data_IF_184045182087
#
_entry.id   IF_184045182087
#
_cell.length_a   1.000
_cell.length_b   1.000
_cell.length_c   1.000
_cell.angle_alpha   90.00
_cell.angle_beta   90.00
_cell.angle_gamma   90.00
#
_symmetry.space_group_name_H-M   'P 1'
#
loop_
_entity.id
_entity.type
_entity.pdbx_description
1 polymer ?
#
# COMPACT_ATOMS: atom_id res chain seq x y z
N UNK A 1 18.25 -22.50 1.85
CA UNK A 1 17.74 -21.13 1.65
C UNK A 1 17.47 -20.54 0.12
N UNK A 2 16.13 -20.45 -0.35
CA UNK A 2 16.01 -19.87 -1.59
C UNK A 2 16.59 -19.18 -2.27
N UNK A 3 17.70 -19.16 -3.09
CA UNK A 3 18.65 -18.27 -3.59
C UNK A 3 18.47 -16.94 -4.05
N UNK A 4 18.87 -16.20 -3.35
CA UNK A 4 18.24 -14.65 -3.73
C UNK A 4 18.77 -14.04 -4.97
N UNK A 5 17.76 -14.29 -6.29
CA UNK A 5 18.09 -13.60 -7.10
C UNK A 5 18.16 -12.23 -7.30
N UNK A 6 19.57 -11.73 -7.32
CA UNK A 6 19.41 -9.77 -7.06
C UNK A 6 19.10 -9.35 -8.33
N UNK A 7 18.43 -10.27 -9.03
CA UNK A 7 17.94 -9.02 -10.03
C UNK A 7 16.06 -8.68 -9.80
N UNK A 8 15.43 -8.85 -8.53
CA UNK A 8 14.62 -8.78 -7.82
C UNK A 8 14.59 -7.63 -7.42
N UNK A 9 15.79 -6.78 -7.08
CA UNK A 9 16.35 -5.68 -6.54
C UNK A 9 15.94 -4.54 -7.40
N UNK A 10 15.98 -5.36 -9.08
CA UNK A 10 15.91 -3.78 -9.69
C UNK A 10 14.56 -3.78 -10.14
N UNK A 11 13.41 -4.67 -9.85
CA UNK A 11 11.93 -4.15 -10.26
C UNK A 11 11.31 -3.52 -8.48
N UNK A 12 12.24 -2.69 -7.56
CA UNK A 12 11.93 -2.25 -6.25
C UNK A 12 12.46 -1.21 -6.26
N UNK A 13 11.73 -0.02 -6.55
CA UNK A 13 11.89 1.50 -5.90
C UNK A 13 12.18 1.26 -4.92
N UNK A 14 13.37 2.03 -4.19
CA UNK A 14 13.21 2.50 -2.25
C UNK A 14 12.92 4.32 -2.64
N UNK A 15 12.22 4.49 -1.93
CA UNK A 15 11.92 6.20 -1.50
C UNK A 15 12.36 5.95 0.06
N UNK A 16 13.15 7.08 0.29
CA UNK A 16 13.31 7.56 1.69
C UNK A 16 12.56 8.95 1.65
N UNK A 17 11.44 8.85 2.13
CA UNK A 17 10.77 10.19 2.31
C UNK A 17 10.70 10.75 4.12
N UNK A 18 11.24 11.37 4.43
CA UNK A 18 11.76 11.73 5.94
C UNK A 18 10.29 12.44 6.20
N UNK A 19 9.62 13.41 5.35
CA UNK A 19 8.59 13.72 6.11
C UNK A 19 6.96 13.57 5.28
N UNK A 20 6.00 14.29 5.66
CA UNK A 20 4.61 14.48 5.27
C UNK A 20 4.20 14.99 4.12
N UNK A 21 5.54 16.17 3.64
CA UNK A 21 5.35 17.13 2.29
C UNK A 21 5.98 16.21 1.50
N UNK A 22 6.71 15.55 2.12
CA UNK A 22 7.66 14.60 0.71
C UNK A 22 6.66 13.06 0.07
N UNK A 23 6.04 12.97 0.93
CA UNK A 23 4.88 11.82 0.93
C UNK A 23 3.72 12.53 -0.01
N UNK A 24 3.45 13.61 0.41
CA UNK A 24 2.37 14.81 -0.64
C UNK A 24 3.17 14.90 -1.80
N UNK A 25 4.58 14.98 -2.23
CA UNK A 25 5.21 15.99 -3.40
C UNK A 25 5.02 14.72 -4.17
N UNK A 26 5.65 13.55 -3.55
CA UNK A 26 5.47 11.95 -4.24
C UNK A 26 4.12 11.74 -5.52
N UNK A 27 2.70 12.49 -4.16
CA UNK A 27 1.73 11.86 -4.56
C UNK A 27 1.74 13.02 -5.90
N UNK A 28 2.01 14.18 -6.19
CA UNK A 28 1.64 14.85 -6.87
C UNK A 28 2.13 14.41 -8.15
N UNK A 29 3.87 14.31 -7.53
CA UNK A 29 4.16 13.75 -9.29
C UNK A 29 4.17 12.48 -9.81
N UNK A 30 2.84 11.77 -9.25
CA UNK A 30 2.22 10.53 -9.62
C UNK A 30 1.09 11.10 -10.79
N UNK A 31 0.71 12.39 -10.40
CA UNK A 31 -0.18 13.01 -11.35
C UNK A 31 0.43 13.68 -12.29
N UNK A 32 1.54 14.03 -12.56
CA UNK A 32 2.05 14.79 -13.33
C UNK A 32 2.90 13.77 -14.18
N UNK A 33 3.66 12.38 -13.94
CA UNK A 33 3.74 11.78 -14.92
C UNK A 33 3.10 11.43 -15.90
N UNK A 34 3.69 11.96 -17.11
CA UNK A 34 2.80 11.26 -18.63
C UNK A 34 3.07 10.05 -19.41
N UNK A 35 4.70 9.35 -18.77
CA UNK A 35 4.93 8.47 -19.24
C UNK A 35 3.91 6.91 -18.61
N UNK A 36 4.36 5.74 -19.06
CA UNK A 36 3.79 4.75 -18.49
C UNK A 36 5.55 3.53 -17.98
N UNK A 37 6.09 3.92 -18.23
CA UNK A 37 7.42 3.31 -17.75
C UNK A 37 7.56 3.57 -16.24
N UNK A 38 8.32 2.37 -15.68
CA UNK A 38 8.04 2.24 -14.22
C UNK A 38 7.09 2.67 -13.45
N UNK A 39 5.92 2.18 -13.87
CA UNK A 39 5.02 1.74 -12.75
C UNK A 39 4.92 0.88 -11.69
N UNK A 40 4.65 1.15 -10.54
CA UNK A 40 4.52 0.33 -9.33
C UNK A 40 3.65 -0.46 -9.65
N UNK A 41 3.26 -2.01 -9.55
CA UNK A 41 1.93 -2.31 -9.16
C UNK A 41 1.61 -2.67 -7.24
N UNK A 42 2.64 -2.47 -6.88
CA UNK A 42 2.52 -1.76 -5.03
C UNK A 42 3.35 -0.80 -5.03
N UNK A 43 2.49 -0.05 -3.81
CA UNK A 43 3.30 1.30 -3.00
C UNK A 43 3.13 0.46 -2.01
N UNK A 44 3.97 0.75 -0.92
CA UNK A 44 4.32 0.09 0.32
C UNK A 44 4.46 1.27 0.98
N UNK A 45 3.56 1.79 2.20
CA UNK A 45 3.54 3.05 3.27
C UNK A 45 4.25 2.00 4.30
N UNK A 46 5.69 2.57 4.37
CA UNK A 46 6.70 1.95 6.17
C UNK A 46 5.78 3.03 7.11
N UNK A 47 5.31 2.75 8.31
CA UNK A 47 5.21 3.68 9.09
C UNK A 47 4.19 4.68 8.57
N UNK A 48 3.28 4.57 8.32
CA UNK A 48 2.22 6.03 7.88
C UNK A 48 1.90 6.42 9.73
N UNK A 49 1.80 5.89 10.39
CA UNK A 49 1.63 6.62 11.70
C UNK A 49 2.87 7.38 11.99
N UNK A 50 3.54 7.78 11.72
CA UNK A 50 4.65 8.50 11.85
C UNK A 50 4.30 10.29 10.75
N UNK A 51 4.45 9.89 9.98
CA UNK A 51 3.36 10.71 8.59
C UNK A 51 2.15 11.38 9.07
N UNK A 52 1.40 10.87 9.72
CA UNK A 52 -0.32 10.84 10.06
C UNK A 52 0.27 12.22 11.35
N UNK A 53 1.42 12.08 12.26
CA UNK A 53 1.66 12.66 13.52
C UNK A 53 2.17 14.25 13.29
N UNK A 54 2.67 13.78 12.27
CA UNK A 54 3.10 15.46 11.50
C UNK A 54 1.99 16.40 10.44
N UNK A 55 1.06 15.94 10.68
CA UNK A 55 -0.23 16.54 9.63
C UNK A 55 -0.78 17.52 10.55
N UNK A 56 -1.33 18.97 10.21
CA UNK A 56 -1.75 19.84 10.96
C UNK A 56 -3.52 19.35 10.20
N UNK A 57 -4.49 19.16 11.86
CA UNK A 57 -5.79 19.00 11.46
C UNK A 57 -6.66 18.79 12.42
N UNK A 58 -7.71 19.27 12.57
CA UNK A 58 -9.05 19.56 13.80
C UNK A 58 -8.83 18.02 14.55
N UNK A 59 -8.33 16.95 13.93
CA UNK A 59 -8.30 16.00 14.77
C UNK A 59 -8.07 15.23 14.12
N UNK A 60 -7.27 13.50 14.79
CA UNK A 60 -6.45 12.80 14.04
C UNK A 60 -7.33 11.91 13.21
N UNK A 61 -8.99 11.92 13.14
CA UNK A 61 -9.52 10.86 12.06
C UNK A 61 -9.11 11.63 11.04
N UNK A 62 -9.70 13.04 10.92
CA UNK A 62 -9.26 13.87 9.94
C UNK A 62 -7.61 14.12 9.02
N UNK A 63 -6.30 13.52 10.07
CA UNK A 63 -5.36 13.71 9.68
C UNK A 63 -5.01 12.05 8.59
N UNK A 64 -5.80 11.11 9.23
CA UNK A 64 -5.91 10.09 8.66
C UNK A 64 -6.55 9.78 7.41
N UNK A 65 -8.03 10.29 7.16
CA UNK A 65 -8.55 9.96 6.14
C UNK A 65 -8.02 11.24 4.90
N UNK A 66 -7.32 12.37 5.60
CA UNK A 66 -6.48 13.41 4.55
C UNK A 66 -5.43 12.46 4.15
N UNK A 67 -4.27 11.58 4.87
CA UNK A 67 -3.23 11.13 4.01
C UNK A 67 -3.79 9.82 3.59
N UNK A 68 -4.67 9.20 3.42
CA UNK A 68 -5.56 8.36 3.01
C UNK A 68 -5.67 8.43 1.79
N UNK A 69 -6.48 9.24 1.56
CA UNK A 69 -7.55 9.94 0.55
C UNK A 69 -6.37 10.48 -0.53
N UNK A 70 -5.41 11.10 -0.29
CA UNK A 70 -4.13 11.46 -1.07
C UNK A 70 -3.59 10.01 -1.63
N UNK A 71 -3.25 9.03 -0.90
CA UNK A 71 -2.56 8.16 -1.41
C UNK A 71 -2.90 6.76 -2.49
N UNK A 72 -4.64 6.90 -1.99
CA UNK A 72 -5.42 6.48 -2.79
C UNK A 72 -5.88 6.89 -4.07
N UNK A 73 -5.80 8.09 -3.77
CA UNK A 73 -6.17 9.19 -5.35
C UNK A 73 -4.65 8.71 -6.34
N UNK A 74 -3.89 8.83 -5.63
CA UNK A 74 -2.16 8.81 -6.40
C UNK A 74 -2.39 7.27 -6.74
N UNK A 75 -2.99 6.74 -6.57
CA UNK A 75 -3.29 4.95 -6.96
C UNK A 75 -3.91 4.59 -8.16
N UNK A 76 -5.06 5.75 -7.32
CA UNK A 76 -6.25 5.75 -8.45
C UNK A 76 -6.09 6.22 -9.98
N UNK A 77 -5.20 7.50 -9.95
CA UNK A 77 -4.64 7.76 -11.09
C UNK A 77 -3.51 6.97 -11.76
N UNK A 78 -2.98 6.15 -10.93
CA UNK A 78 -1.87 5.36 -11.58
C UNK A 78 -2.81 4.12 -12.19
N UNK A 79 -4.09 4.28 -11.71
CA UNK A 79 -5.16 2.93 -12.13
C UNK A 79 -5.50 3.60 -13.84
N UNK A 80 -6.23 4.55 -13.33
CA UNK A 80 -7.13 5.51 -14.52
C UNK A 80 -6.40 6.42 -15.87
N UNK A 81 -5.39 6.66 -15.46
CA UNK A 81 -5.07 7.68 -16.41
C UNK A 81 -4.08 6.93 -17.47
N UNK A 82 -3.61 5.51 -16.43
CA UNK A 82 -2.34 5.22 -16.70
C UNK A 82 -2.83 3.09 -17.48
N UNK A 83 -3.90 2.74 -16.63
CA UNK A 83 -4.12 1.39 -17.17
C UNK A 83 -3.53 0.43 -16.58
N UNK A 84 -3.11 0.65 -15.25
CA UNK A 84 -2.26 -0.08 -14.56
C UNK A 84 -3.54 -1.02 -13.28
N UNK A 85 -2.67 -1.44 -12.51
CA UNK A 85 -3.70 -2.36 -11.36
C UNK A 85 -2.58 -1.97 -10.34
N UNK A 86 -2.14 -1.07 -9.61
CA UNK A 86 -1.67 -0.58 -8.61
C UNK A 86 -2.32 -0.97 -7.05
N UNK A 87 -1.75 -1.35 -6.24
CA UNK A 87 -2.09 -1.33 -4.89
C UNK A 87 -1.49 -0.67 -4.15
N UNK A 88 -2.18 -0.49 -2.31
CA UNK A 88 -1.59 0.04 -1.54
C UNK A 88 -1.38 -0.69 -0.29
N UNK A 89 -0.23 -0.55 0.35
CA UNK A 89 -0.02 -1.33 1.18
C UNK A 89 0.52 -0.33 2.55
N UNK A 90 0.00 -0.39 3.92
CA UNK A 90 0.33 0.45 5.02
C UNK A 90 0.78 0.03 5.78
N UNK A 91 1.68 0.14 6.29
CA UNK A 91 1.80 -0.65 7.76
C UNK A 91 2.39 0.64 8.71
N UNK A 92 1.96 0.22 10.11
CA UNK A 92 1.84 1.20 11.24
C UNK A 92 2.02 0.74 12.22
N UNK A 93 2.77 1.10 13.06
CA UNK A 93 3.32 0.51 14.59
C UNK A 93 2.45 0.78 15.89
N UNK A 94 2.00 1.60 15.44
CA UNK A 94 0.99 1.56 16.79
C UNK A 94 -0.33 1.79 16.10
N UNK A 95 -1.40 0.69 15.61
CA UNK A 95 -2.52 0.92 15.33
C UNK A 95 -3.59 1.09 16.75
N UNK A 96 -3.40 2.54 17.05
CA UNK A 96 -4.53 2.77 18.19
C UNK A 96 -6.08 2.45 17.43
N UNK A 97 -6.68 1.43 17.66
CA UNK A 97 -8.00 0.73 16.93
C UNK A 97 -9.28 1.81 16.44
N UNK A 98 -8.99 2.55 17.39
CA UNK A 98 -9.17 4.49 16.72
C UNK A 98 -9.49 4.30 14.92
N UNK A 99 -8.55 4.53 14.24
CA UNK A 99 -8.63 4.54 13.43
C UNK A 99 -8.91 3.40 12.41
N UNK A 100 -9.31 2.09 12.66
CA UNK A 100 -9.63 1.15 11.97
C UNK A 100 -10.93 1.54 10.89
N UNK A 101 -11.58 2.33 11.85
CA UNK A 101 -13.02 2.94 11.34
C UNK A 101 -12.96 3.42 9.66
N UNK A 102 -11.87 4.41 9.77
CA UNK A 102 -11.51 5.83 9.00
C UNK A 102 -10.65 4.19 7.92
N UNK A 103 -9.91 3.61 8.02
CA UNK A 103 -9.66 2.84 6.89
C UNK A 103 -10.66 2.09 6.47
N UNK A 104 -11.29 0.99 6.81
CA UNK A 104 -12.52 0.62 6.34
C UNK A 104 -13.62 1.20 5.81
N UNK A 105 -13.79 2.71 5.62
CA UNK A 105 -14.20 3.48 5.03
C UNK A 105 -13.82 4.04 4.03
N UNK A 106 -12.44 3.73 4.05
CA UNK A 106 -11.85 3.92 2.51
C UNK A 106 -11.85 2.45 1.82
N UNK A 107 -12.37 1.69 2.14
CA UNK A 107 -12.13 0.49 0.81
C UNK A 107 -10.90 -0.51 1.38
N UNK A 108 -10.26 -0.25 2.91
CA UNK A 108 -8.99 -0.63 3.27
C UNK A 108 -9.08 -2.15 3.94
N UNK A 109 -8.55 -3.31 3.86
CA UNK A 109 -8.13 -4.16 4.66
C UNK A 109 -7.52 -3.67 5.43
N UNK A 110 -7.75 -4.32 7.04
CA UNK A 110 -7.30 -3.61 8.01
C UNK A 110 -6.45 -5.43 8.80
N UNK A 111 -5.73 -5.61 8.84
CA UNK A 111 -4.98 -6.84 9.94
C UNK A 111 -4.10 -6.45 10.82
N UNK A 112 -4.59 -6.51 12.04
CA UNK A 112 -3.53 -6.49 13.49
C UNK A 112 -2.94 -7.66 13.34
N UNK A 113 -1.49 -7.44 13.85
CA UNK A 113 -0.74 -8.38 13.50
C UNK A 113 0.01 -8.59 15.10
N UNK A 114 -0.19 -7.93 16.33
CA UNK A 114 -0.11 -8.13 17.54
C UNK A 114 -1.19 -9.25 18.13
N UNK A 115 -2.36 -9.32 17.34
CA UNK A 115 -3.50 -10.09 17.90
C UNK A 115 -3.66 -11.77 17.14
N UNK A 116 -2.72 -11.30 16.02
CA UNK A 116 -2.30 -12.77 15.63
C UNK A 116 -0.94 -13.71 16.05
N UNK A 117 -1.31 -15.04 15.97
CA UNK A 117 0.03 -15.94 16.02
C UNK A 117 1.12 -15.99 15.36
N UNK A 118 2.34 -16.09 15.60
CA UNK A 118 3.06 -16.25 14.41
C UNK A 118 2.75 -17.67 13.78
N UNK A 119 2.35 -16.99 12.35
CA UNK A 119 2.25 -17.79 10.82
C UNK A 119 2.42 -17.42 9.58
N UNK A 120 1.64 -18.42 8.87
CA UNK A 120 1.66 -17.85 7.79
C UNK A 120 0.46 -17.24 7.20
N UNK A 121 -0.39 -16.32 6.31
CA UNK A 121 -1.50 -15.28 6.23
C UNK A 121 -1.48 -14.91 5.03
N UNK A 122 -2.61 -15.41 4.16
CA UNK A 122 -2.73 -14.44 2.89
C UNK A 122 -4.10 -13.56 3.48
N UNK A 123 -3.65 -12.34 2.57
CA UNK A 123 -4.74 -10.96 2.19
C UNK A 123 -5.28 -11.31 0.75
N UNK A 124 -6.58 -11.40 0.47
CA UNK A 124 -6.83 -11.50 -0.74
C UNK A 124 -7.78 -10.32 -0.79
N UNK A 125 -8.05 -9.06 -1.56
CA UNK A 125 -8.84 -8.46 -2.22
C UNK A 125 -8.97 -8.38 -3.51
N UNK A 126 -10.55 -8.23 -3.55
CA UNK A 126 -11.11 -8.46 -5.48
C UNK A 126 -11.60 -6.81 -5.79
N UNK A 127 -10.65 -6.40 -6.44
CA UNK A 127 -11.13 -5.01 -7.02
C UNK A 127 -11.40 -4.91 -8.45
N UNK A 128 -12.43 -4.82 -9.24
CA UNK A 128 -13.12 -4.57 -10.21
C UNK A 128 -12.54 -6.44 -10.93
N UNK A 129 -12.10 -6.63 -11.80
CA UNK A 129 -11.60 -7.77 -12.67
C UNK A 129 -10.29 -7.86 -11.94
N UNK A 130 -9.65 -7.04 -10.89
CA UNK A 130 -8.47 -7.85 -10.37
C UNK A 130 -8.60 -8.71 -9.49
N UNK A 131 -7.67 -9.68 -9.27
CA UNK A 131 -7.69 -10.08 -7.49
C UNK A 131 -6.12 -9.75 -7.13
N UNK A 132 -5.99 -9.31 -6.24
CA UNK A 132 -4.80 -9.07 -5.50
C UNK A 132 -4.89 -10.19 -4.28
N UNK A 133 -3.61 -10.55 -4.31
CA UNK A 133 -3.07 -11.96 -3.31
C UNK A 133 -1.90 -11.22 -2.56
N UNK A 134 -1.50 -11.07 -0.97
CA UNK A 134 -0.45 -10.63 -0.50
C UNK A 134 -0.23 -12.31 0.64
N UNK A 135 1.05 -12.78 0.78
CA UNK A 135 1.31 -13.96 1.50
C UNK A 135 1.97 -13.31 2.31
N UNK A 136 2.10 -13.15 3.73
CA UNK A 136 3.24 -13.19 4.38
C UNK A 136 3.61 -13.94 5.54
N UNK A 137 4.12 -14.11 6.56
CA UNK A 137 4.86 -14.59 7.43
C UNK A 137 5.55 -13.69 8.64
N UNK A 138 4.68 -14.08 9.87
CA UNK A 138 5.05 -13.25 11.10
C UNK A 138 5.69 -13.69 12.17
N UNK A 139 6.45 -13.59 12.30
CA UNK A 139 7.95 -14.75 13.23
C UNK A 139 8.55 -12.91 14.28
N UNK A 140 8.15 -13.37 15.51
CA UNK A 140 8.75 -12.71 16.58
C UNK A 140 8.52 -11.25 16.15
N UNK A 141 7.00 -10.41 15.97
CA UNK A 141 6.33 -9.43 15.85
C UNK A 141 7.71 -8.87 14.39
N UNK A 142 7.78 -9.39 13.58
CA UNK A 142 8.45 -9.21 12.35
C UNK A 142 7.58 -9.71 11.23
N UNK A 143 6.99 -8.75 9.94
CA UNK A 143 6.17 -9.19 9.01
C UNK A 143 6.91 -9.57 7.66
N UNK A 144 7.54 -10.39 7.40
CA UNK A 144 7.90 -10.97 5.94
C UNK A 144 7.23 -11.21 4.91
N UNK A 145 7.36 -10.08 3.71
CA UNK A 145 5.98 -10.41 2.55
C UNK A 145 6.97 -11.49 2.01
N UNK A 146 5.81 -12.76 1.98
CA UNK A 146 6.33 -13.97 1.29
C UNK A 146 6.32 -13.87 -0.66
N UNK A 147 4.83 -13.49 -1.11
CA UNK A 147 3.93 -13.14 -1.75
C UNK A 147 3.45 -12.12 -2.50
N UNK A 148 3.41 -11.43 -3.43
CA UNK A 148 2.56 -10.17 -3.61
C UNK A 148 2.43 -10.79 -5.54
N UNK A 149 0.86 -11.01 -5.47
CA UNK A 149 0.50 -11.33 -7.14
C UNK A 149 -0.55 -10.75 -7.33
N UNK A 150 -0.89 -9.90 -8.21
CA UNK A 150 -2.10 -9.25 -9.21
C UNK A 150 -2.21 -10.17 -10.70
N UNK A 151 -3.59 -10.75 -10.44
CA UNK A 151 -4.23 -11.59 -11.51
C UNK A 151 -5.12 -10.61 -11.80
N UNK A 152 -5.21 -9.87 -13.22
CA UNK A 152 -6.21 -9.90 -13.79
C UNK A 152 -6.73 -10.67 -14.50
N UNK A 153 -8.38 -10.69 -14.55
CA UNK A 153 -9.17 -11.38 -15.48
C UNK A 153 -9.29 -10.82 -16.46
N UNK A 154 -8.29 -11.69 -17.44
CA UNK A 154 -8.87 -10.98 -19.37
C UNK A 154 -10.18 -10.89 -19.56
N UNK A 155 -10.24 -9.92 -20.30
CA UNK A 155 -11.28 -9.90 -20.96
C UNK A 155 -10.90 -10.60 -22.26
N UNK A 156 -11.82 -12.27 -21.94
CA UNK A 156 -11.89 -12.91 -22.81
C UNK A 156 -11.89 -12.92 -24.60
N UNK A 157 -10.93 -12.85 -25.19
CA UNK A 157 -10.80 -12.07 -26.55
C UNK A 157 -11.67 -12.53 -27.21
N UNK A 158 -12.87 -11.97 -27.94
CA UNK A 158 -14.22 -11.94 -29.12
C UNK A 158 -13.53 -13.57 -30.15
#
# INVERSE_FOLDING_TARGET
>A
MPSSDSRVLNYISFLYLDTVEDVMDFCASVHNREDKVGRPNLIIVDDIGSYIEQLQGPCQDHKVAKLCALLCDAVHCLNNKQGGSCSLLLSCLRPSQRFTSVYWKMGMQVMDIQENPPGEFALSTVQDDSTLEVEFNLRRGVLFLKRFRVTVKGKKGV
#
